data_IF_412750764866
#
_entry.id   IF_412750764866
#
_cell.length_a   1.000
_cell.length_b   1.000
_cell.length_c   1.000
_cell.angle_alpha   90.00
_cell.angle_beta   90.00
_cell.angle_gamma   90.00
#
_symmetry.space_group_name_H-M   'P 1'
#
loop_
_entity.id
_entity.type
_entity.pdbx_description
1 polymer ?
#
# COMPACT_ATOMS: atom_id res chain seq x y z
N UNK A 1 -31.89 -13.83 52.00
CA UNK A 1 -31.12 -14.72 51.24
C UNK A 1 -30.78 -13.32 49.40
N UNK A 2 -29.58 -13.86 49.65
CA UNK A 2 -28.05 -12.18 49.01
C UNK A 2 -29.19 -12.75 47.16
N UNK A 3 -29.65 -11.78 46.41
CA UNK A 3 -29.50 -11.70 45.23
C UNK A 3 -27.68 -11.27 44.64
N UNK A 4 -27.36 -12.07 43.76
CA UNK A 4 -25.80 -11.87 43.33
C UNK A 4 -26.49 -11.51 42.15
N UNK A 5 -26.16 -10.13 41.76
CA UNK A 5 -25.82 -9.54 40.49
C UNK A 5 -24.23 -10.24 40.30
N UNK A 6 -24.19 -11.04 38.88
CA UNK A 6 -23.14 -11.13 38.45
C UNK A 6 -23.25 -9.74 37.53
N UNK A 7 -22.43 -8.88 37.48
CA UNK A 7 -21.19 -8.49 36.52
C UNK A 7 -20.41 -8.42 35.29
N UNK A 8 -21.23 -9.21 34.32
CA UNK A 8 -20.20 -9.58 33.37
C UNK A 8 -19.55 -8.19 32.29
N UNK A 9 -18.56 -8.10 33.21
CA UNK A 9 -17.62 -7.16 32.80
C UNK A 9 -17.03 -8.31 31.13
N UNK A 10 -17.25 -7.60 30.37
CA UNK A 10 -16.78 -7.82 29.15
C UNK A 10 -15.59 -7.12 28.59
N UNK A 11 -14.28 -7.93 28.87
CA UNK A 11 -13.11 -7.69 28.80
C UNK A 11 -13.02 -7.03 27.00
N UNK A 12 -12.87 -5.96 26.47
CA UNK A 12 -12.60 -5.77 25.31
C UNK A 12 -10.81 -6.08 24.94
N UNK A 13 -10.33 -6.88 24.48
CA UNK A 13 -8.94 -6.80 23.91
C UNK A 13 -9.00 -6.24 23.02
N UNK A 14 -7.83 -5.18 23.30
CA UNK A 14 -7.43 -3.98 22.23
C UNK A 14 -6.71 -4.92 20.57
N UNK A 15 -7.55 -5.13 19.94
CA UNK A 15 -7.51 -5.05 18.37
C UNK A 15 -6.05 -4.34 18.24
N UNK A 16 -4.94 -4.85 17.98
CA UNK A 16 -3.82 -4.10 17.61
C UNK A 16 -3.68 -3.66 16.69
N UNK A 17 -3.94 -2.09 16.66
CA UNK A 17 -4.73 -1.35 15.69
C UNK A 17 -3.14 -1.46 15.02
N UNK A 18 -3.71 -1.39 13.10
CA UNK A 18 -2.44 -1.77 12.25
C UNK A 18 -1.86 0.01 12.68
N UNK A 19 -0.58 0.04 12.63
CA UNK A 19 0.00 1.13 12.72
C UNK A 19 0.13 2.22 11.41
N UNK A 20 0.02 1.25 9.92
CA UNK A 20 -0.22 1.98 9.00
C UNK A 20 -1.21 0.99 8.44
N UNK A 21 -1.84 1.76 7.25
CA UNK A 21 -2.86 0.96 7.09
C UNK A 21 -2.11 -0.18 5.44
N UNK A 22 -1.09 0.22 4.94
CA UNK A 22 -0.40 -0.92 3.96
C UNK A 22 0.18 -1.68 4.83
N UNK A 23 -0.02 -2.00 6.37
CA UNK A 23 0.52 -3.15 7.34
C UNK A 23 -0.23 -4.33 6.56
N UNK A 24 -1.79 -4.50 6.45
CA UNK A 24 -2.59 -5.41 5.77
C UNK A 24 -2.38 -6.09 4.92
N UNK A 25 -1.16 -5.59 4.10
CA UNK A 25 -0.62 -6.39 2.88
C UNK A 25 0.59 -6.39 3.68
N UNK A 26 1.36 -6.88 4.50
CA UNK A 26 2.43 -7.45 4.74
C UNK A 26 2.32 -8.74 6.01
N UNK A 27 3.15 -9.69 5.45
CA UNK A 27 3.76 -10.33 6.73
C UNK A 27 3.63 -9.51 7.86
N UNK A 28 3.12 -10.55 9.12
CA UNK A 28 3.37 -9.66 10.04
C UNK A 28 4.63 -9.69 10.68
N UNK A 29 5.67 -10.21 10.31
CA UNK A 29 6.50 -10.26 11.21
C UNK A 29 7.59 -10.94 10.87
N UNK A 30 8.83 -10.26 11.23
CA UNK A 30 10.45 -10.05 11.18
C UNK A 30 11.15 -11.08 11.66
N UNK A 31 11.79 -11.89 11.33
CA UNK A 31 12.11 -13.19 12.26
C UNK A 31 13.87 -13.55 11.35
N UNK A 32 14.54 -14.26 12.28
CA UNK A 32 16.06 -14.21 11.78
C UNK A 32 17.02 -13.64 12.83
N UNK A 33 18.26 -13.42 11.98
CA UNK A 33 19.50 -12.81 12.90
C UNK A 33 18.93 -11.34 12.75
N UNK A 34 19.46 -10.27 13.28
CA UNK A 34 19.60 -9.18 13.45
C UNK A 34 19.62 -8.04 12.15
N UNK A 35 20.24 -8.93 11.51
CA UNK A 35 20.61 -8.59 10.10
C UNK A 35 19.08 -8.74 8.91
N UNK A 36 18.73 -9.90 9.01
CA UNK A 36 17.17 -10.47 8.38
C UNK A 36 16.59 -9.41 8.98
N UNK A 37 16.47 -9.41 10.26
CA UNK A 37 15.32 -8.45 11.05
C UNK A 37 15.29 -7.37 10.38
N UNK A 38 16.68 -6.14 10.42
CA UNK A 38 16.73 -4.97 9.75
C UNK A 38 16.63 -4.67 8.51
N UNK A 39 16.93 -5.79 7.32
CA UNK A 39 16.48 -6.00 6.11
C UNK A 39 14.83 -5.83 5.87
N UNK A 40 14.47 -6.90 6.80
CA UNK A 40 12.61 -6.87 6.63
C UNK A 40 11.84 -5.67 6.98
N UNK A 41 12.64 -5.18 8.16
CA UNK A 41 12.04 -3.40 8.57
C UNK A 41 12.19 -2.51 7.54
N UNK A 42 13.44 -2.68 6.85
CA UNK A 42 13.44 -1.58 5.57
C UNK A 42 12.90 -1.75 4.76
N UNK A 43 12.69 -3.08 3.85
CA UNK A 43 11.53 -3.65 3.36
C UNK A 43 10.04 -2.99 3.56
N UNK A 44 9.70 -3.36 4.55
CA UNK A 44 8.07 -2.93 5.37
C UNK A 44 7.94 -1.07 5.25
N UNK A 45 8.99 -0.62 5.57
CA UNK A 45 9.41 1.06 5.48
C UNK A 45 9.03 1.36 4.41
N UNK A 46 9.74 1.12 3.36
CA UNK A 46 9.79 1.39 1.79
C UNK A 46 8.82 0.73 1.70
N UNK A 47 7.87 -0.39 1.47
CA UNK A 47 6.52 -0.21 0.76
C UNK A 47 5.45 0.89 1.49
N UNK A 48 5.58 0.95 3.06
CA UNK A 48 4.81 2.16 3.15
C UNK A 48 4.87 3.60 2.91
N UNK A 49 5.83 3.48 2.84
CA UNK A 49 6.39 5.10 1.55
C UNK A 49 5.84 5.05 0.43
N UNK A 50 5.96 3.80 -0.31
CA UNK A 50 4.94 3.84 -1.35
C UNK A 50 3.75 3.28 -1.62
N UNK A 51 3.18 3.08 -0.71
CA UNK A 51 1.66 3.18 -0.48
C UNK A 51 1.24 5.18 -0.16
N UNK A 52 2.04 5.71 0.52
CA UNK A 52 1.91 6.74 0.91
C UNK A 52 2.37 7.62 -0.25
N UNK A 53 2.71 7.52 -1.38
CA UNK A 53 3.35 8.09 -2.67
C UNK A 53 2.12 7.94 -3.43
N UNK A 54 1.91 6.79 -3.64
CA UNK A 54 0.44 6.76 -4.72
C UNK A 54 -0.75 7.10 -4.61
N UNK A 55 -1.00 7.23 -2.91
CA UNK A 55 -2.18 8.05 -2.96
C UNK A 55 -2.01 9.40 -2.88
N UNK A 56 -0.77 10.33 -2.53
CA UNK A 56 -0.33 11.49 -2.95
C UNK A 56 -0.22 11.87 -4.42
N UNK A 57 -1.05 10.92 -5.35
CA UNK A 57 -0.98 11.10 -6.57
C UNK A 57 0.32 10.80 -7.39
N UNK A 58 1.21 10.20 -6.82
CA UNK A 58 2.72 9.61 -7.57
C UNK A 58 2.51 8.54 -8.48
N UNK A 59 1.89 9.17 -9.84
CA UNK A 59 1.53 7.82 -10.57
C UNK A 59 3.01 6.90 -10.79
N UNK A 60 4.39 7.14 -10.67
CA UNK A 60 5.21 5.64 -10.54
C UNK A 60 4.84 5.02 -9.11
N UNK A 61 4.29 5.43 -8.58
CA UNK A 61 4.07 4.97 -7.40
C UNK A 61 2.91 3.97 -7.56
N UNK A 62 1.76 4.29 -8.05
CA UNK A 62 0.76 3.78 -7.98
C UNK A 62 1.03 2.33 -9.13
N UNK A 63 1.92 2.83 -10.51
CA UNK A 63 2.59 1.60 -11.36
C UNK A 63 3.31 0.46 -10.30
N UNK A 64 4.40 1.15 -9.27
CA UNK A 64 4.99 0.36 -8.34
C UNK A 64 3.95 -0.55 -7.41
N UNK A 65 3.22 0.24 -6.72
CA UNK A 65 2.54 -0.67 -5.73
C UNK A 65 1.57 -1.54 -6.08
N UNK A 66 0.99 -1.37 -7.27
CA UNK A 66 0.02 -2.27 -8.51
C UNK A 66 0.99 -3.33 -8.90
N UNK A 67 2.45 -2.95 -9.36
CA UNK A 67 2.99 -4.46 -9.30
C UNK A 67 3.52 -5.07 -8.52
N UNK A 68 3.92 -4.19 -7.28
CA UNK A 68 4.35 -5.36 -6.24
C UNK A 68 2.96 -6.06 -5.23
N UNK A 69 1.82 -5.50 -5.38
CA UNK A 69 0.52 -6.47 -4.58
C UNK A 69 0.17 -7.64 -6.00
N UNK A 70 0.59 -7.39 -7.25
CA UNK A 70 0.68 -8.52 -8.37
C UNK A 70 1.88 -10.17 -7.67
N UNK A 71 2.72 -9.10 -7.67
CA UNK A 71 3.94 -10.25 -7.39
C UNK A 71 4.40 -10.65 -6.04
N UNK A 72 3.79 -10.23 -5.11
CA UNK A 72 4.55 -10.17 -3.37
C UNK A 72 6.12 -9.76 -3.48
N UNK A 73 6.29 -9.68 -2.75
CA UNK A 73 7.67 -10.33 -2.36
C UNK A 73 8.03 -10.56 -0.73
N UNK A 74 8.94 -10.75 0.01
CA UNK A 74 9.58 -11.61 1.21
C UNK A 74 8.47 -11.01 2.28
N UNK A 75 8.07 -9.64 1.96
CA UNK A 75 7.52 -9.01 3.14
C UNK A 75 6.12 -8.60 2.44
N UNK A 76 5.69 -8.49 1.19
CA UNK A 76 4.15 -8.19 1.10
C UNK A 76 3.78 -9.31 0.11
N UNK A 77 2.52 -9.74 0.72
CA UNK A 77 1.90 -10.52 0.65
C UNK A 77 1.02 -9.96 -1.07
N UNK A 78 0.35 -11.09 -2.13
CA UNK A 78 0.50 -11.14 -3.03
C UNK A 78 -1.34 -10.99 -2.53
N UNK A 79 -1.67 -9.76 -3.74
CA UNK A 79 -3.29 -9.35 -3.68
C UNK A 79 -3.67 -9.16 -5.09
N UNK A 80 -4.44 -9.75 -6.22
CA UNK A 80 -4.23 -9.93 -7.33
C UNK A 80 -5.43 -8.77 -7.63
N UNK A 81 -6.26 -8.71 -6.72
CA UNK A 81 -7.49 -8.07 -6.51
C UNK A 81 -7.46 -6.58 -6.48
N UNK A 82 -6.64 -6.12 -5.41
CA UNK A 82 -6.00 -5.18 -5.48
C UNK A 82 -4.99 -4.02 -6.05
N UNK A 83 -4.18 -5.10 -7.30
CA UNK A 83 -3.51 -4.80 -7.77
C UNK A 83 -4.13 -4.19 -8.91
N UNK A 84 -5.24 -5.36 -9.27
CA UNK A 84 -5.99 -4.83 -10.67
C UNK A 84 -6.68 -3.55 -10.24
N UNK A 85 -7.02 -3.36 -9.50
CA UNK A 85 -7.78 -1.74 -8.50
C UNK A 85 -6.90 -0.87 -8.64
N UNK A 86 -6.02 -1.22 -8.52
CA UNK A 86 -4.61 0.15 -8.43
C UNK A 86 -4.24 0.27 -10.14
N UNK A 87 -4.90 -0.55 -11.14
CA UNK A 87 -4.65 -0.35 -12.42
C UNK A 87 -5.62 0.55 -13.04
N UNK A 88 -6.72 0.05 -12.30
CA UNK A 88 -7.92 0.99 -12.79
C UNK A 88 -8.08 2.35 -12.47
N UNK A 89 -7.08 2.24 -11.08
CA UNK A 89 -7.42 3.75 -10.38
C UNK A 89 -6.25 4.41 -11.37
N UNK A 90 -5.39 4.13 -11.64
CA UNK A 90 -4.05 4.61 -12.90
C UNK A 90 -4.78 5.19 -13.87
N UNK A 91 -5.81 4.76 -14.72
CA UNK A 91 -6.26 4.95 -15.97
C UNK A 91 -7.44 5.95 -15.64
N UNK A 92 -8.14 6.00 -14.50
CA UNK A 92 -9.00 6.72 -13.82
C UNK A 92 -8.31 8.14 -13.59
N UNK A 93 -7.66 8.06 -12.85
CA UNK A 93 -6.56 9.13 -12.57
C UNK A 93 -6.17 10.29 -13.75
N UNK A 94 -5.85 10.10 -14.81
CA UNK A 94 -5.36 10.26 -15.92
C UNK A 94 -4.61 11.23 -16.06
N UNK A 95 -3.33 10.72 -15.21
CA UNK A 95 -2.05 11.26 -15.64
C UNK A 95 -1.53 11.83 -17.02
N UNK A 96 -1.10 12.51 -17.42
CA UNK A 96 -0.48 12.79 -18.67
C UNK A 96 1.02 11.87 -19.23
N UNK A 97 1.27 11.03 -18.18
CA UNK A 97 1.94 9.93 -18.32
C UNK A 97 1.27 8.88 -18.73
N UNK A 98 0.33 8.46 -18.57
CA UNK A 98 -0.31 7.12 -19.14
C UNK A 98 -0.21 7.18 -20.21
N UNK A 99 -0.10 5.70 -21.06
CA UNK A 99 -0.14 5.04 -22.10
C UNK A 99 -0.28 3.84 -22.26
N UNK A 100 -0.18 2.93 -23.33
CA UNK A 100 -0.64 2.01 -23.63
C UNK A 100 -0.01 0.62 -23.16
N UNK A 101 1.03 0.89 -22.28
CA UNK A 101 0.98 -0.38 -21.14
C UNK A 101 0.30 -0.12 -20.59
N UNK A 102 -0.05 1.08 -19.80
CA UNK A 102 -0.93 1.14 -18.85
C UNK A 102 -2.32 0.42 -18.77
N UNK A 103 -2.58 0.47 -20.54
CA UNK A 103 -3.84 -0.15 -21.21
C UNK A 103 -4.01 -1.45 -20.64
N UNK A 104 -2.54 -1.77 -21.24
CA UNK A 104 -2.17 -3.18 -21.57
C UNK A 104 -2.31 -4.08 -20.39
N UNK A 105 -1.71 -3.36 -19.55
CA UNK A 105 -1.16 -4.01 -18.00
C UNK A 105 -2.68 -4.15 -17.73
N UNK A 106 -3.80 -3.31 -17.06
CA UNK A 106 -4.64 -3.33 -17.05
C UNK A 106 -5.60 -4.50 -17.32
N UNK A 107 -5.58 -4.51 -18.56
CA UNK A 107 -6.36 -5.44 -19.40
C UNK A 107 -6.04 -6.97 -18.93
N UNK A 108 -4.99 -6.91 -19.09
CA UNK A 108 -3.81 -8.48 -19.08
C UNK A 108 -4.51 -8.58 -17.62
N UNK A 109 -3.68 -7.93 -16.26
CA UNK A 109 -3.72 -8.23 -15.11
C UNK A 109 -4.97 -8.27 -14.33
N UNK A 110 -6.08 -7.71 -14.98
CA UNK A 110 -7.14 -8.00 -14.43
C UNK A 110 -8.16 -9.14 -15.01
N UNK A 111 -7.83 -9.23 -16.44
CA UNK A 111 -8.19 -10.71 -16.93
C UNK A 111 -7.63 -11.90 -16.39
N UNK A 112 -7.07 -11.74 -15.49
CA UNK A 112 -6.07 -13.19 -14.59
C UNK A 112 -6.98 -12.94 -13.68
N UNK A 113 -7.45 -11.88 -12.75
CA UNK A 113 -8.48 -11.90 -11.69
C UNK A 113 -9.84 -12.80 -12.05
N UNK A 114 -10.60 -13.94 -10.65
CA UNK A 114 -11.42 -14.34 -10.95
C UNK A 114 -12.80 -12.81 -11.16
N UNK A 115 -13.80 -14.22 -12.03
CA UNK A 115 -14.38 -12.60 -12.93
C UNK A 115 -15.33 -11.79 -11.50
N UNK A 116 -15.66 -12.70 -10.22
CA UNK A 116 -16.22 -12.17 -9.34
C UNK A 116 -15.73 -11.00 -8.66
N UNK A 117 -14.21 -11.22 -8.54
CA UNK A 117 -13.16 -10.09 -7.63
C UNK A 117 -13.28 -9.56 -9.04
N UNK A 118 -13.41 -9.31 -10.31
CA UNK A 118 -12.44 -8.67 -11.22
C UNK A 118 -14.02 -7.65 -11.12
N UNK A 119 -15.15 -7.62 -10.79
CA UNK A 119 -16.08 -6.47 -11.36
C UNK A 119 -15.70 -5.52 -9.35
N UNK A 120 -15.71 -6.47 -8.40
CA UNK A 120 -15.46 -5.69 -7.62
C UNK A 120 -14.04 -4.99 -7.49
N UNK A 121 -12.85 -5.31 -7.93
CA UNK A 121 -11.70 -4.57 -8.47
C UNK A 121 -11.79 -3.40 -9.30
N UNK A 122 -12.61 -2.99 -10.28
CA UNK A 122 -13.19 -2.32 -10.71
C UNK A 122 -14.24 -1.31 -9.92
N UNK A 123 -14.55 -1.41 -9.15
CA UNK A 123 -15.44 -0.62 -8.35
C UNK A 123 -14.42 0.19 -7.39
N UNK A 124 -13.44 -1.21 -6.72
CA UNK A 124 -12.32 -0.30 -5.57
C UNK A 124 -11.83 0.52 -6.57
N UNK A 125 -11.22 0.38 -7.27
CA UNK A 125 -10.10 1.53 -8.32
C UNK A 125 -10.55 2.86 -8.94
N UNK A 126 -12.06 2.78 -9.04
CA UNK A 126 -12.52 4.03 -8.78
C UNK A 126 -12.90 4.63 -7.44
N UNK A 127 -12.84 3.88 -6.25
CA UNK A 127 -13.25 4.05 -5.19
C UNK A 127 -11.54 5.09 -4.60
N UNK A 128 -10.46 4.06 -5.12
CA UNK A 128 -9.09 4.46 -4.89
C UNK A 128 -8.71 5.81 -5.57
N UNK A 129 -9.22 5.91 -7.28
CA UNK A 129 -9.16 6.93 -7.48
C UNK A 129 -9.84 7.92 -6.99
N UNK A 130 -10.98 7.87 -6.61
CA UNK A 130 -11.71 8.84 -5.53
C UNK A 130 -11.08 9.60 -4.57
N UNK A 131 -10.76 8.70 -4.01
CA UNK A 131 -9.89 9.24 -3.01
C UNK A 131 -8.37 9.99 -3.18
N UNK A 132 -7.72 9.12 -3.81
CA UNK A 132 -6.32 9.94 -4.51
C UNK A 132 -6.49 11.59 -4.97
N UNK A 133 -8.12 11.21 -5.69
CA UNK A 133 -8.03 13.20 -5.86
C UNK A 133 -8.45 14.24 -4.78
N UNK A 134 -9.00 13.34 -4.06
CA UNK A 134 -9.16 14.03 -2.72
C UNK A 134 -8.10 13.79 -1.90
N UNK A 135 -6.81 14.17 -2.01
CA UNK A 135 -5.85 14.02 -1.51
C UNK A 135 -6.45 13.33 0.08
N UNK A 136 -6.61 12.00 0.05
CA UNK A 136 -7.38 11.55 0.89
C UNK A 136 -5.74 10.84 1.90
N UNK A 137 -6.44 11.63 3.15
CA UNK A 137 -5.22 11.57 4.34
C UNK A 137 -4.76 10.22 4.41
N UNK A 138 -3.19 9.91 4.38
CA UNK A 138 -2.68 8.80 4.87
C UNK A 138 -1.99 8.94 5.88
N UNK A 139 -1.58 7.80 6.98
CA UNK A 139 -0.94 8.23 7.98
C UNK A 139 0.36 9.41 7.80
N UNK A 140 0.70 9.85 8.60
CA UNK A 140 1.77 10.72 7.85
C UNK A 140 3.28 10.93 8.73
N UNK A 141 2.51 9.70 9.53
CA UNK A 141 4.02 9.95 11.08
C UNK A 141 5.08 8.88 10.41
N UNK A 142 4.59 8.24 8.95
CA UNK A 142 5.82 7.76 8.23
C UNK A 142 6.55 8.81 7.54
N UNK A 143 8.07 9.11 7.69
CA UNK A 143 9.11 9.56 6.91
C UNK A 143 9.05 9.46 5.39
N UNK A 144 9.13 10.62 4.77
CA UNK A 144 9.29 10.32 3.33
C UNK A 144 10.91 10.69 3.31
N UNK A 145 11.42 9.10 3.04
CA UNK A 145 12.92 8.35 3.12
C UNK A 145 13.33 9.19 1.16
N UNK A 146 12.39 9.48 0.59
CA UNK A 146 12.65 9.62 -0.36
C UNK A 146 13.15 10.81 -1.29
N UNK A 147 12.80 11.78 -0.20
CA UNK A 147 13.51 13.21 -0.42
C UNK A 147 14.83 13.40 -0.37
N UNK A 148 15.48 12.79 -2.04
CA UNK A 148 16.66 12.99 -1.92
C UNK A 148 17.62 14.30 -1.38
N UNK A 149 18.54 14.03 -0.53
CA UNK A 149 19.53 14.88 0.49
C UNK A 149 19.69 15.90 -0.92
N UNK A 150 19.25 17.03 -1.00
CA UNK A 150 19.93 18.30 -2.16
C UNK A 150 21.48 17.71 -2.04
N UNK A 151 21.73 17.56 -3.32
CA UNK A 151 23.20 17.69 -3.98
C UNK A 151 23.27 19.03 -3.54
N UNK A 152 24.31 19.51 -2.55
CA UNK A 152 24.65 20.64 -2.08
C UNK A 152 25.79 20.27 -2.81
N UNK A 153 25.80 21.26 -3.73
CA UNK A 153 27.06 21.63 -5.17
C UNK A 153 28.59 21.79 -4.30
N UNK A 154 29.13 21.40 -2.98
CA UNK A 154 30.00 21.78 -2.36
C UNK A 154 31.27 20.99 -2.54
N UNK A 155 31.26 20.53 -4.07
CA UNK A 155 32.52 19.68 -4.50
C UNK A 155 33.58 21.01 -5.13
N UNK A 156 34.53 21.29 -3.99
CA UNK A 156 35.63 21.82 -4.34
C UNK A 156 36.70 21.25 -5.10
N UNK A 157 37.25 21.32 -6.48
CA UNK A 157 37.96 20.75 -7.08
C UNK A 157 39.70 20.93 -6.37
N UNK A 158 40.07 19.61 -6.40
CA UNK A 158 41.38 19.03 -5.82
C UNK A 158 42.07 19.98 -6.77
#
# INVERSE_FOLDING_TARGET
MLRFLAVLLAIAAPIPALAHEADQFMRHFCAGSEQEIKKCESVMMSFRTLYKKAFRNDYQAQRNLAYTLWNGNDVVVKDRKLSCAWRVAIIWLGSPKVDDSDHGNMKTYCGMVFPDERLEALDLGKMIGRRVKAGGKIDETIPDTSAKPGLDSTAHPL
#
